data_IF_708837453240
#
_entry.id   IF_708837453240
#
_cell.length_a   1.000
_cell.length_b   1.000
_cell.length_c   1.000
_cell.angle_alpha   90.00
_cell.angle_beta   90.00
_cell.angle_gamma   90.00
#
_symmetry.space_group_name_H-M   'P 1'
#
loop_
_entity.id
_entity.type
_entity.pdbx_description
1 polymer ?
#
# COMPACT_ATOMS: atom_id res chain seq x y z
N UNK A 1 -10.18 -16.99 -4.16
CA UNK A 1 -9.07 -17.94 -3.56
C UNK A 1 -8.04 -16.59 -3.83
N UNK A 2 -7.22 -15.84 -2.87
CA UNK A 2 -5.53 -15.34 -3.45
C UNK A 2 -4.30 -15.85 -2.80
N UNK A 3 -3.27 -15.70 -3.91
CA UNK A 3 -2.53 -16.81 -3.04
C UNK A 3 -0.84 -16.16 -3.37
N UNK A 4 -0.62 -15.27 -2.62
CA UNK A 4 0.66 -14.20 -3.00
C UNK A 4 2.13 -15.10 -3.34
N UNK A 5 2.48 -14.36 -4.14
CA UNK A 5 3.21 -15.07 -4.59
C UNK A 5 5.07 -14.02 -4.43
N UNK A 6 4.68 -12.88 -3.81
CA UNK A 6 5.17 -12.10 -4.00
C UNK A 6 5.05 -11.01 -3.03
N UNK A 7 6.01 -10.54 -2.05
CA UNK A 7 5.97 -9.11 -0.85
C UNK A 7 6.48 -8.39 -1.23
N UNK A 8 6.43 -7.35 -1.42
CA UNK A 8 7.06 -5.94 -1.36
C UNK A 8 7.48 -5.21 0.43
N UNK A 9 8.28 -5.37 0.54
CA UNK A 9 9.25 -4.43 2.29
C UNK A 9 9.12 -3.34 2.03
N UNK A 10 8.27 -2.42 1.99
CA UNK A 10 8.54 -0.53 2.29
C UNK A 10 9.08 -0.56 3.77
N UNK A 11 9.89 0.28 3.57
CA UNK A 11 10.68 1.27 5.15
C UNK A 11 10.67 2.34 4.73
N UNK A 12 9.87 3.61 5.35
CA UNK A 12 9.72 5.15 5.54
C UNK A 12 10.48 5.37 6.34
N UNK A 13 10.91 6.46 6.49
CA UNK A 13 11.84 7.13 7.84
C UNK A 13 10.79 8.47 7.25
N UNK A 14 10.96 9.76 8.58
CA UNK A 14 10.26 10.96 8.86
C UNK A 14 10.68 11.59 7.36
N UNK A 15 9.49 12.39 6.90
CA UNK A 15 9.98 12.53 5.43
C UNK A 15 9.27 11.90 4.43
N UNK A 16 9.54 10.87 4.49
CA UNK A 16 9.47 9.64 3.18
C UNK A 16 8.14 9.81 3.03
N UNK A 17 7.73 9.43 1.52
CA UNK A 17 6.53 9.54 0.67
C UNK A 17 6.51 8.46 -0.20
N UNK A 18 5.45 8.16 -0.88
CA UNK A 18 5.24 7.79 -1.26
C UNK A 18 4.43 8.66 -2.83
N UNK A 19 4.62 9.18 -3.94
CA UNK A 19 3.96 9.94 -4.77
C UNK A 19 3.10 8.81 -5.11
N UNK A 20 1.53 9.40 -6.18
CA UNK A 20 0.44 8.99 -6.26
C UNK A 20 1.14 8.01 -7.61
N UNK A 21 0.87 6.77 -7.66
CA UNK A 21 1.04 5.73 -8.59
C UNK A 21 -0.63 4.69 -8.61
N UNK A 22 -0.12 3.94 -9.60
CA UNK A 22 -0.72 2.41 -9.77
C UNK A 22 -0.10 1.41 -9.64
N UNK A 23 -0.25 0.10 -9.04
CA UNK A 23 0.30 -1.18 -8.89
C UNK A 23 -0.49 -1.82 -10.18
N UNK A 24 0.74 -1.60 -11.68
CA UNK A 24 -0.15 -2.29 -12.75
C UNK A 24 1.31 -2.91 -13.15
N UNK A 25 2.13 -3.79 -12.60
CA UNK A 25 3.31 -3.99 -13.25
C UNK A 25 3.24 -6.01 -13.42
N UNK A 26 1.82 -6.42 -12.63
CA UNK A 26 1.14 -7.63 -12.08
C UNK A 26 0.38 -8.14 -13.52
N UNK A 27 0.67 -9.48 -14.09
CA UNK A 27 0.28 -9.93 -15.18
C UNK A 27 -1.48 -10.23 -14.96
N UNK A 28 -1.77 -10.75 -13.48
CA UNK A 28 -3.32 -11.09 -13.56
C UNK A 28 -3.66 -9.65 -12.51
N UNK A 29 -4.36 -9.31 -13.45
CA UNK A 29 -4.84 -8.11 -12.37
C UNK A 29 -6.45 -8.35 -11.71
N UNK A 30 -6.80 -9.50 -11.65
CA UNK A 30 -8.04 -9.97 -10.81
C UNK A 30 -7.47 -10.33 -9.37
N UNK A 31 -6.24 -10.31 -9.09
CA UNK A 31 -5.64 -10.49 -7.69
C UNK A 31 -5.45 -9.19 -7.12
N UNK A 32 -6.36 -9.50 -6.02
CA UNK A 32 -6.05 -8.07 -4.69
C UNK A 32 -4.51 -7.79 -4.83
N UNK A 33 -4.50 -6.47 -3.66
CA UNK A 33 -3.43 -6.41 -3.29
C UNK A 33 -3.81 -6.58 -1.88
N UNK A 34 -3.08 -6.87 -1.10
CA UNK A 34 -3.15 -6.77 0.46
C UNK A 34 -2.14 -5.79 1.39
N UNK A 35 -2.33 -4.96 1.84
CA UNK A 35 -1.18 -4.28 2.26
C UNK A 35 -1.60 -3.93 4.00
N UNK A 36 -0.39 -4.64 4.54
CA UNK A 36 -0.29 -4.46 5.93
C UNK A 36 0.67 -2.82 6.48
N UNK A 37 0.26 -2.47 7.64
CA UNK A 37 0.68 -1.24 7.74
C UNK A 37 1.36 -1.74 9.29
N UNK A 38 2.38 -1.87 10.06
CA UNK A 38 3.40 -1.64 10.80
C UNK A 38 4.11 0.16 11.30
N UNK A 39 4.17 0.23 12.72
CA UNK A 39 4.81 1.39 13.04
C UNK A 39 4.22 2.59 12.72
N UNK A 40 5.05 3.56 12.66
CA UNK A 40 4.23 5.16 12.87
C UNK A 40 3.26 5.23 11.89
N UNK A 41 1.83 5.80 12.02
CA UNK A 41 1.25 6.17 11.31
C UNK A 41 1.30 6.75 10.10
N UNK A 42 0.57 6.75 8.80
CA UNK A 42 0.91 7.48 8.05
C UNK A 42 -0.73 7.83 7.34
N UNK A 43 -0.43 8.69 6.89
CA UNK A 43 -1.66 9.10 5.67
C UNK A 43 -1.44 8.45 4.06
N UNK A 44 -2.74 7.44 4.38
CA UNK A 44 -2.68 7.10 2.71
C UNK A 44 -3.57 7.55 2.11
N UNK A 45 -3.36 7.61 0.73
CA UNK A 45 -4.19 8.87 0.04
C UNK A 45 -4.98 7.35 -1.44
N UNK A 46 -6.10 7.34 -1.49
CA UNK A 46 -6.78 6.93 -2.04
C UNK A 46 -7.80 7.22 -3.51
N UNK A 47 -7.41 7.43 -4.62
CA UNK A 47 -8.28 7.93 -5.45
C UNK A 47 -8.74 7.02 -6.08
N UNK A 48 -9.42 7.36 -7.68
CA UNK A 48 -10.19 6.60 -8.55
C UNK A 48 -8.94 6.10 -9.84
N UNK A 49 -9.91 5.77 -11.24
CA UNK A 49 -8.58 5.41 -11.83
C UNK A 49 -7.83 6.28 -12.70
N UNK A 50 -8.14 7.43 -12.63
CA UNK A 50 -7.35 8.52 -12.98
C UNK A 50 -6.53 9.20 -12.43
N UNK A 51 -5.32 10.30 -12.51
CA UNK A 51 -5.03 10.64 -11.42
C UNK A 51 -5.38 12.08 -10.57
N UNK A 52 -6.44 12.56 -11.78
CA UNK A 52 -7.20 13.93 -11.17
C UNK A 52 -7.83 13.23 -10.39
N UNK A 53 -8.60 12.00 -9.90
CA UNK A 53 -10.01 11.85 -9.50
C UNK A 53 -9.54 12.06 -8.23
N UNK A 54 -10.86 12.21 -7.55
CA UNK A 54 -10.83 13.01 -6.35
C UNK A 54 -9.77 12.39 -5.17
N UNK A 55 -9.21 12.72 -4.16
CA UNK A 55 -8.11 11.60 -2.73
C UNK A 55 -8.85 11.32 -1.83
N UNK A 56 -8.92 9.93 -1.44
CA UNK A 56 -9.86 10.08 -0.29
C UNK A 56 -8.16 9.97 0.66
N UNK A 57 -8.37 10.32 2.08
CA UNK A 57 -7.27 10.38 2.93
C UNK A 57 -7.73 9.60 3.99
N UNK A 58 -6.78 8.54 4.10
CA UNK A 58 -7.44 7.47 5.38
C UNK A 58 -5.56 7.79 6.26
N UNK A 59 -6.07 7.35 7.65
CA UNK A 59 -4.74 7.86 8.65
C UNK A 59 -4.58 5.88 8.92
N UNK A 60 -3.39 5.65 8.38
CA UNK A 60 -3.01 3.74 8.58
C UNK A 60 -2.25 3.87 9.74
N UNK A 61 -2.94 3.42 10.96
CA UNK A 61 -2.48 2.85 11.95
C UNK A 61 -1.35 1.52 11.99
N UNK A 62 -0.80 1.26 13.43
CA UNK A 62 0.28 -0.19 13.45
C UNK A 62 -1.41 -1.28 13.40
N UNK A 63 -0.73 -2.03 12.67
CA UNK A 63 -1.40 -3.79 12.58
C UNK A 63 -2.85 -3.23 11.78
N UNK A 64 -2.92 -1.48 10.81
CA UNK A 64 -4.15 -1.75 9.93
C UNK A 64 -3.56 -2.64 8.46
N UNK A 65 -4.49 -2.89 8.04
CA UNK A 65 -5.05 -3.96 6.77
C UNK A 65 -5.27 -3.42 5.65
N UNK A 66 -4.92 -2.72 4.62
CA UNK A 66 -5.89 -2.56 3.28
C UNK A 66 -5.65 -3.51 2.23
N UNK A 67 -6.72 -3.66 1.65
CA UNK A 67 -7.39 -4.58 0.67
C UNK A 67 -8.38 -3.97 -0.53
N UNK A 68 -7.57 -4.10 -1.50
CA UNK A 68 -8.28 -3.14 -2.77
C UNK A 68 -7.67 -4.59 -4.18
N UNK A 69 -9.06 -3.96 -5.22
CA UNK A 69 -9.37 -5.75 -5.87
C UNK A 69 -10.36 -5.27 -6.56
N UNK A 70 -10.77 -6.13 -7.65
CA UNK A 70 -11.40 -5.54 -8.81
C UNK A 70 -11.59 -4.56 -9.11
N UNK A 71 -13.01 -3.55 -9.08
CA UNK A 71 -13.01 -2.25 -9.72
C UNK A 71 -11.65 -1.02 -9.28
N UNK A 72 -11.06 -1.36 -7.93
CA UNK A 72 -10.47 -0.34 -7.38
C UNK A 72 -9.07 -1.20 -7.51
N UNK A 73 -8.85 -2.16 -8.10
CA UNK A 73 -7.50 -2.70 -8.26
C UNK A 73 -6.61 -2.14 -8.99
N UNK A 74 -6.73 -0.74 -10.24
CA UNK A 74 -6.20 -0.26 -10.44
C UNK A 74 -6.07 1.27 -9.75
N UNK A 75 -6.63 1.85 -8.66
CA UNK A 75 -6.67 2.90 -7.88
C UNK A 75 -5.47 3.63 -7.97
N UNK A 76 -6.03 4.83 -8.04
CA UNK A 76 -4.18 6.01 -7.69
C UNK A 76 -4.24 6.05 -6.31
N UNK A 77 -3.40 5.71 -6.02
CA UNK A 77 -2.76 5.48 -4.59
C UNK A 77 -1.16 5.94 -4.23
N UNK A 78 -1.25 6.24 -2.96
CA UNK A 78 0.33 6.86 -2.31
C UNK A 78 0.07 7.08 -0.71
N UNK A 79 1.22 7.72 -0.54
CA UNK A 79 1.56 7.98 0.88
C UNK A 79 1.87 8.96 1.15
N UNK A 80 1.63 10.51 2.01
CA UNK A 80 2.07 11.39 2.36
C UNK A 80 3.44 11.45 2.94
N UNK A 81 4.10 12.19 3.29
CA UNK A 81 5.25 12.11 3.91
C UNK A 81 5.43 12.12 5.36
N UNK A 82 5.37 11.13 5.49
CA UNK A 82 5.87 10.03 6.97
C UNK A 82 5.73 11.38 8.31
N UNK A 83 5.53 11.47 9.35
CA UNK A 83 5.87 12.53 10.27
C UNK A 83 6.27 11.62 11.30
N UNK A 84 7.60 12.75 11.68
CA UNK A 84 8.37 12.17 13.04
C UNK A 84 7.32 11.95 14.04
N UNK A 85 7.89 10.56 14.70
CA UNK A 85 7.49 10.17 15.85
C UNK A 85 8.19 8.79 16.29
N UNK A 86 7.50 8.14 17.52
CA UNK A 86 8.21 6.77 18.07
C UNK A 86 6.81 5.87 18.19
N UNK A 87 6.96 4.64 17.61
CA UNK A 87 6.14 3.58 17.68
C UNK A 87 7.15 2.36 18.94
N UNK A 88 7.04 1.82 19.58
CA UNK A 88 7.47 1.27 20.75
C UNK A 88 8.21 -0.13 19.69
N UNK A 89 7.38 -0.87 18.56
CA UNK A 89 8.08 -2.15 18.41
C UNK A 89 8.84 -1.64 16.75
N UNK A 90 9.15 -0.41 16.33
CA UNK A 90 9.72 -0.04 15.60
C UNK A 90 10.31 1.41 15.24
N UNK A 91 10.72 1.68 16.57
CA UNK A 91 11.47 3.21 16.66
C UNK A 91 10.67 4.43 16.29
N UNK A 92 11.61 4.89 15.27
CA UNK A 92 11.11 6.04 14.64
C UNK A 92 10.64 5.35 12.97
N UNK A 93 10.57 4.57 12.37
CA UNK A 93 9.98 3.89 11.12
C UNK A 93 8.84 3.75 11.06
N UNK A 94 8.24 3.82 9.89
CA UNK A 94 6.97 2.86 9.11
C UNK A 94 7.60 1.68 8.35
N UNK A 95 6.56 0.45 8.59
CA UNK A 95 6.65 -1.04 7.77
C UNK A 95 5.47 -0.50 6.76
N UNK A 96 6.08 -1.61 5.94
CA UNK A 96 4.37 -1.40 4.76
C UNK A 96 4.81 -2.75 4.20
N UNK A 97 3.92 -3.91 4.17
CA UNK A 97 3.98 -5.08 3.47
C UNK A 97 2.93 -5.43 2.20
N UNK A 98 3.58 -5.13 0.95
CA UNK A 98 2.34 -5.38 -0.13
C UNK A 98 2.22 -6.86 -0.79
N UNK A 99 1.67 -7.66 -0.11
CA UNK A 99 1.54 -9.11 -1.09
C UNK A 99 0.43 -8.51 -2.06
N UNK A 100 1.51 -9.50 -3.55
CA UNK A 100 0.77 -9.49 -4.98
C UNK A 100 0.45 -10.85 -5.06
N UNK A 101 -0.06 -11.17 -6.52
CA UNK A 101 0.28 -12.23 -7.26
C UNK A 101 0.66 -11.79 -8.34
N UNK A 102 2.38 -11.70 -8.56
CA UNK A 102 3.09 -10.61 -9.65
C UNK A 102 3.75 -12.30 -10.80
N UNK A 103 3.47 -13.73 -10.55
CA UNK A 103 3.92 -14.20 -11.72
C UNK A 103 2.67 -14.91 -12.06
N UNK A 104 2.61 -15.08 -13.36
CA UNK A 104 1.67 -16.19 -14.17
C UNK A 104 1.23 -17.40 -13.06
N UNK A 105 0.03 -17.57 -13.42
CA UNK A 105 -0.38 -19.03 -12.50
C UNK A 105 -0.20 -20.33 -13.28
N UNK A 106 0.82 -20.53 -13.03
CA UNK A 106 1.41 -22.12 -13.47
C UNK A 106 0.30 -23.05 -13.33
N UNK A 107 -0.07 -23.75 -14.46
CA UNK A 107 -1.24 -24.33 -14.33
C UNK A 107 -1.66 -25.23 -13.12
#
# INVERSE_FOLDING_TARGET
NFSPDACLINRYQPGAKLSLHQDKDEQDLRAPIVSVSLGLPAIFQFGGLQRSDPLQRLLLEHGDVVVWGGESRLFYHGIQPLKAGHHPETGDCRYNLTFRQAGSRQY
#
